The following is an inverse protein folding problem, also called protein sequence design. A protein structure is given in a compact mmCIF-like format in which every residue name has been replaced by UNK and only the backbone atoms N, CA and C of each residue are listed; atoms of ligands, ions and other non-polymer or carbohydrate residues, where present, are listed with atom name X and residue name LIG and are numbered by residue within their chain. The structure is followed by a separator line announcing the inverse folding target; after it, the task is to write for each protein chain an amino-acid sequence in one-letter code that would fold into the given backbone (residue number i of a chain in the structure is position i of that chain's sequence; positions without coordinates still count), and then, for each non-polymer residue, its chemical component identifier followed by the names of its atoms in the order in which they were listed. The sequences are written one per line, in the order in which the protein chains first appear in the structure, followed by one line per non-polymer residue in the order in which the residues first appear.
data_IF_161829828305
#
_entry.id   IF_161829828305
#
_cell.length_a   1.000
_cell.length_b   1.000
_cell.length_c   1.000
_cell.angle_alpha   90.00
_cell.angle_beta   90.00
_cell.angle_gamma   90.00
#
_symmetry.space_group_name_H-M   'P 1'
#
loop_
_entity.id
_entity.type
_entity.pdbx_description
1 polymer ?
#
# COMPACT_ATOMS: atom_id res chain seq x y z
N UNK A 1 -1.49 -16.57 1.36
CA UNK A 1 -1.32 -15.69 1.26
C UNK A 1 -0.65 -15.28 -0.48
N UNK A 2 -0.48 -14.26 -0.75
CA UNK A 2 -0.12 -14.10 -2.34
C UNK A 2 0.56 -14.02 -3.10
N UNK A 3 0.29 -14.79 -4.45
CA UNK A 3 1.62 -15.36 -4.56
C UNK A 3 1.90 -15.03 -6.25
N UNK A 4 2.71 -15.65 -6.73
CA UNK A 4 3.31 -14.89 -8.17
C UNK A 4 2.44 -15.31 -9.04
N UNK A 5 1.78 -14.21 -10.28
CA UNK A 5 0.64 -13.87 -10.90
C UNK A 5 -0.52 -13.28 -10.19
N UNK A 6 -0.87 -13.08 -8.76
CA UNK A 6 -1.54 -12.29 -8.25
C UNK A 6 -1.88 -11.05 -9.09
N UNK A 7 -3.26 -10.88 -9.28
CA UNK A 7 -3.58 -9.74 -9.55
C UNK A 7 -4.34 -8.49 -9.39
N UNK A 8 -4.38 -7.29 -9.13
CA UNK A 8 -5.73 -6.68 -8.62
C UNK A 8 -5.13 -5.02 -10.00
N UNK A 9 -6.61 -4.17 -10.03
CA UNK A 9 -6.48 -3.19 -10.69
C UNK A 9 -7.47 -2.35 -9.72
N UNK A 10 -6.79 -1.06 -9.49
CA UNK A 10 -7.90 -0.15 -8.83
C UNK A 10 -7.84 1.26 -9.58
N UNK A 11 -8.84 1.96 -9.32
CA UNK A 11 -8.69 3.20 -9.72
C UNK A 11 -7.96 4.16 -8.28
N UNK A 12 -7.12 5.63 -8.98
CA UNK A 12 -6.78 6.26 -7.89
C UNK A 12 -7.54 7.43 -7.51
N UNK A 13 -8.22 7.80 -6.57
CA UNK A 13 -8.60 9.22 -5.74
C UNK A 13 -7.88 9.84 -5.89
N UNK A 14 -8.78 11.00 -5.30
CA UNK A 14 -7.35 12.43 -5.27
C UNK A 14 -7.19 12.37 -3.69
N UNK A 15 -8.03 11.25 -3.13
CA UNK A 15 -7.47 11.03 -1.64
C UNK A 15 -6.22 10.28 -1.74
N UNK A 16 -6.30 9.17 -2.54
CA UNK A 16 -4.99 8.01 -2.12
C UNK A 16 -3.93 8.89 -2.49
N UNK A 17 -3.58 9.92 -3.17
CA UNK A 17 -2.87 10.90 -3.66
C UNK A 17 -2.40 12.21 -2.72
N UNK A 18 -3.25 12.51 -1.92
CA UNK A 18 -3.16 13.50 -1.22
C UNK A 18 -3.42 13.35 0.57
N UNK A 19 -3.30 12.01 0.99
CA UNK A 19 -3.82 11.42 1.96
C UNK A 19 -3.10 12.48 3.22
N UNK A 20 -1.83 13.21 3.41
CA UNK A 20 -1.54 13.43 3.71
C UNK A 20 -2.18 15.00 3.98
N UNK A 21 -2.93 15.37 3.32
CA UNK A 21 -3.87 16.42 3.33
C UNK A 21 -5.39 16.47 2.95
N UNK A 22 -5.77 15.49 3.07
CA UNK A 22 -7.06 15.22 3.08
C UNK A 22 -7.35 14.31 4.04
N UNK A 23 -6.86 13.55 4.86
CA UNK A 23 -6.88 12.61 5.93
C UNK A 23 -7.98 13.46 7.13
N UNK A 24 -8.58 12.31 7.36
CA UNK A 24 -10.19 12.51 7.66
C UNK A 24 -9.23 12.74 9.73
N UNK A 25 -8.12 12.48 9.95
CA UNK A 25 -7.92 12.48 11.43
C UNK A 25 -6.85 13.96 11.32
N UNK A 26 -7.30 14.85 12.31
CA UNK A 26 -6.32 16.52 12.26
C UNK A 26 -5.68 16.64 13.48
N UNK A 27 -4.76 15.52 13.95
CA UNK A 27 -4.01 15.28 15.26
C UNK A 27 -2.60 15.50 14.77
N UNK A 28 -1.95 16.11 13.88
CA UNK A 28 -0.86 16.05 13.12
C UNK A 28 -1.12 17.14 12.00
N UNK A 29 0.34 17.90 11.74
CA UNK A 29 0.17 18.84 10.37
C UNK A 29 0.07 18.04 9.06
N UNK A 30 -0.41 18.99 8.25
CA UNK A 30 -0.86 18.63 7.16
C UNK A 30 0.73 18.03 6.32
N UNK A 31 0.77 17.00 5.58
CA UNK A 31 2.01 16.74 4.65
C UNK A 31 1.80 16.69 3.39
N UNK A 32 1.96 17.71 2.37
CA UNK A 32 2.54 17.59 0.92
C UNK A 32 2.71 16.09 0.22
N UNK A 33 2.56 15.29 -0.70
CA UNK A 33 2.84 14.21 -1.12
C UNK A 33 2.92 12.80 -0.57
N UNK A 34 2.32 12.55 0.94
CA UNK A 34 1.69 11.83 1.15
C UNK A 34 0.81 11.45 0.70
N UNK A 35 0.80 9.27 -0.20
CA UNK A 35 0.13 8.81 -0.71
C UNK A 35 -0.28 6.84 -0.55
N UNK A 36 -0.51 6.60 -0.63
CA UNK A 36 -0.56 5.30 -0.56
C UNK A 36 -1.76 4.26 -2.11
N UNK A 37 -1.47 2.99 -2.01
CA UNK A 37 -2.22 2.52 -3.21
C UNK A 37 -3.32 1.79 -2.21
N UNK A 38 -4.83 1.60 -2.75
CA UNK A 38 -5.32 0.94 -1.83
C UNK A 38 -5.78 -0.41 -2.09
N UNK A 39 -6.01 -0.99 -1.30
CA UNK A 39 -6.16 -2.71 -1.43
C UNK A 39 -7.56 -3.19 -1.00
N UNK A 40 -8.21 -3.82 -2.29
CA UNK A 40 -10.24 -3.74 -2.04
C UNK A 40 -9.95 -4.63 -0.76
N UNK A 41 -11.08 -4.78 -0.45
CA UNK A 41 -11.44 -5.55 1.15
C UNK A 41 -11.71 -7.39 0.27
N UNK A 42 -12.12 -7.30 -0.28
CA UNK A 42 -12.27 -9.00 -1.42
C UNK A 42 -10.48 -9.34 -1.50
N UNK A 43 -9.61 -8.45 -2.17
CA UNK A 43 -8.67 -9.18 -2.54
C UNK A 43 -7.97 -9.07 -1.31
N UNK A 44 -7.55 -8.22 -0.26
CA UNK A 44 -7.20 -8.58 1.20
C UNK A 44 -7.38 -9.42 1.15
N UNK A 45 -8.51 -10.03 1.66
CA UNK A 45 -9.12 -11.58 2.11
C UNK A 45 -8.80 -12.81 1.35
N UNK A 46 -8.94 -12.52 -0.24
CA UNK A 46 -7.99 -13.63 -0.94
C UNK A 46 -6.92 -13.85 -1.42
N UNK A 47 -6.08 -12.90 -1.37
CA UNK A 47 -4.44 -12.81 -1.05
C UNK A 47 -4.05 -12.91 0.17
N UNK A 48 -4.37 -13.15 1.03
CA UNK A 48 -4.21 -12.63 2.64
C UNK A 48 -3.20 -11.59 2.79
N UNK A 49 -3.58 -10.62 2.52
CA UNK A 49 -3.10 -9.50 2.46
C UNK A 49 -3.21 -8.84 4.16
N UNK A 50 -2.19 -9.02 4.85
CA UNK A 50 -2.62 -8.59 6.69
C UNK A 50 -2.14 -7.58 6.60
N UNK A 51 -2.16 -6.99 7.87
CA UNK A 51 -1.81 -5.79 8.50
C UNK A 51 -1.03 -5.85 9.95
N UNK A 52 -0.45 -4.91 10.56
CA UNK A 52 0.14 -5.26 11.56
C UNK A 52 -0.18 -6.02 12.82
N UNK A 53 -1.97 -6.32 12.59
CA UNK A 53 -3.21 -6.63 13.52
C UNK A 53 -3.01 -8.06 13.72
N UNK A 54 -2.77 -8.90 12.41
CA UNK A 54 -2.41 -10.36 12.30
C UNK A 54 -0.91 -10.79 13.18
N UNK A 55 -0.15 -9.86 12.58
CA UNK A 55 1.02 -10.14 13.56
C UNK A 55 1.43 -10.28 15.16
N UNK A 56 0.44 -10.39 15.77
CA UNK A 56 0.15 -10.16 17.25
C UNK A 56 1.75 -9.61 18.31
N UNK A 57 2.17 -8.82 17.37
CA UNK A 57 3.43 -7.99 17.84
C UNK A 57 3.04 -6.70 19.08
N UNK A 58 3.40 -6.79 20.56
CA UNK A 58 3.72 -5.54 21.09
C UNK A 58 4.49 -4.38 20.51
N UNK A 59 5.68 -4.97 19.75
CA UNK A 59 6.10 -3.95 19.47
C UNK A 59 6.15 -3.74 17.90
N UNK A 60 5.92 -2.23 18.00
CA UNK A 60 5.85 -1.69 16.20
C UNK A 60 7.43 -2.18 15.66
N UNK A 61 8.27 -2.29 15.98
CA UNK A 61 9.08 -3.00 15.32
C UNK A 61 9.19 -4.20 14.71
N UNK A 62 8.65 -4.62 15.43
CA UNK A 62 8.73 -6.72 15.09
C UNK A 62 7.05 -6.59 14.29
N UNK A 63 6.34 -5.69 14.23
CA UNK A 63 5.02 -5.40 13.44
C UNK A 63 5.11 -5.37 11.70
N UNK A 64 6.56 -6.15 11.19
CA UNK A 64 6.52 -6.16 9.80
C UNK A 64 7.15 -7.52 9.67
N UNK A 65 6.27 -7.91 8.67
CA UNK A 65 7.22 -9.36 8.13
C UNK A 65 7.51 -9.24 7.03
N UNK A 66 8.46 -9.43 5.86
CA UNK A 66 8.44 -9.60 4.42
C UNK A 66 7.35 -11.08 4.03
N UNK A 67 6.40 -10.47 2.88
CA UNK A 67 5.59 -11.15 2.10
C UNK A 67 4.29 -11.53 3.21
N UNK A 68 4.56 -10.65 3.93
CA UNK A 68 2.95 -10.97 4.81
C UNK A 68 2.36 -9.38 4.87
N UNK A 69 2.78 -8.56 5.44
CA UNK A 69 2.55 -7.55 5.66
C UNK A 69 3.37 -6.17 5.03
N UNK A 70 4.98 -6.34 4.95
CA UNK A 70 5.58 -5.96 3.89
C UNK A 70 6.23 -6.43 2.65
N UNK A 71 6.48 -5.47 1.61
CA UNK A 71 6.92 -6.31 0.39
C UNK A 71 7.80 -5.29 -0.39
N UNK A 72 8.50 -5.48 -1.16
CA UNK A 72 9.42 -5.23 -1.92
C UNK A 72 8.75 -4.67 -2.86
N UNK A 73 8.53 -3.34 -3.71
CA UNK A 73 8.01 -2.63 -4.54
C UNK A 73 8.72 -2.31 -5.69
N UNK A 74 8.58 -3.07 -7.24
CA UNK A 74 9.45 -2.75 -8.29
C UNK A 74 8.28 -2.07 -9.19
N UNK A 75 8.71 -0.72 -10.18
CA UNK A 75 8.02 -0.60 -12.08
C UNK A 75 8.86 -0.92 -13.28
N UNK A 76 8.07 -0.17 -14.13
CA UNK A 76 9.16 -0.84 -15.03
C UNK A 76 10.87 -0.22 -15.14
N UNK A 77 10.80 0.75 -14.09
CA UNK A 77 12.26 1.26 -13.99
C UNK A 77 12.85 0.98 -13.05
N UNK A 78 12.56 -0.23 -12.58
CA UNK A 78 12.72 -1.22 -11.08
C UNK A 78 12.40 -0.71 -10.04
N UNK A 79 13.68 -0.87 -9.16
CA UNK A 79 13.69 -0.89 -7.43
C UNK A 79 12.64 0.44 -6.93
N UNK A 80 10.99 0.44 -6.70
CA UNK A 80 10.72 2.06 -6.09
C UNK A 80 10.83 2.20 -4.61
N UNK A 81 10.74 0.84 -3.86
CA UNK A 81 11.23 0.58 -2.50
C UNK A 81 10.60 -0.15 -1.54
N UNK A 82 10.32 0.39 -0.57
CA UNK A 82 9.65 -1.21 0.46
C UNK A 82 8.23 -0.56 1.03
N UNK A 83 7.10 -1.32 0.82
CA UNK A 83 5.54 -0.85 1.14
C UNK A 83 5.07 -2.10 1.93
N UNK A 84 4.53 -0.93 2.85
CA UNK A 84 3.42 -1.93 3.94
C UNK A 84 2.51 -1.91 3.68
N UNK A 85 1.69 -3.11 3.99
CA UNK A 85 0.31 -3.43 4.16
C UNK A 85 -0.45 -2.96 5.42
N UNK A 86 -1.22 -1.64 5.25
CA UNK A 86 -1.45 -1.20 6.30
C UNK A 86 -2.80 -0.73 6.83
N UNK A 87 -4.00 0.25 7.43
CA UNK A 87 -4.79 0.39 7.94
C UNK A 87 -6.12 -1.10 7.91
N UNK A 88 -7.12 -0.64 8.34
CA UNK A 88 -8.28 -1.60 8.49
C UNK A 88 -9.48 -1.35 8.62
N UNK A 89 -10.64 -2.21 8.30
CA UNK A 89 -12.14 -2.49 7.35
C UNK A 89 -12.55 -1.03 9.03
N UNK A 90 -11.91 -2.41 10.58
CA UNK A 90 -13.14 -2.32 11.15
C UNK A 90 -11.76 -2.41 12.38
N UNK A 91 -12.18 -2.07 13.71
CA UNK A 91 -11.15 -1.62 14.49
C UNK A 91 -10.90 -3.27 15.23
N UNK A 92 -9.19 -3.80 15.10
CA UNK A 92 -8.61 -5.11 15.33
C UNK A 92 -9.04 -5.80 13.90
N UNK A 93 -10.05 -5.57 12.97
CA UNK A 93 -9.71 -6.51 11.76
C UNK A 93 -8.08 -6.62 11.27
N UNK A 94 -7.71 -7.71 10.65
CA UNK A 94 -6.57 -8.39 10.19
C UNK A 94 -5.51 -7.98 8.97
N UNK A 95 -6.92 -7.90 8.52
CA UNK A 95 -6.84 -7.45 6.55
C UNK A 95 -6.55 -6.12 6.58
N UNK A 96 -5.25 -6.02 5.96
CA UNK A 96 -4.99 -4.40 5.04
C UNK A 96 -6.23 -3.61 4.43
N UNK A 97 -5.92 -2.65 4.26
CA UNK A 97 -6.63 -1.46 3.48
C UNK A 97 -5.71 -0.66 2.25
N UNK A 98 -4.62 -0.90 2.48
CA UNK A 98 -3.49 -0.03 2.07
C UNK A 98 -2.34 -0.16 1.48
N UNK A 99 -1.16 -0.02 0.73
CA UNK A 99 0.12 -0.27 0.57
C UNK A 99 0.76 1.41 1.26
N UNK A 100 1.35 1.41 1.82
CA UNK A 100 2.27 2.88 2.06
C UNK A 100 3.46 2.82 1.98
N UNK A 101 4.25 3.13 1.53
CA UNK A 101 6.00 3.47 2.13
C UNK A 101 6.23 3.38 3.61
N UNK A 102 7.01 2.63 3.61
CA UNK A 102 7.59 2.01 4.85
C UNK A 102 8.75 2.40 5.00
N UNK A 103 8.82 3.46 6.27
CA UNK A 103 9.75 4.75 6.80
C UNK A 103 9.50 5.57 6.11
N UNK A 104 8.88 6.05 5.04
CA UNK A 104 8.79 6.88 4.06
C UNK A 104 7.35 7.35 3.73
N UNK A 105 6.34 7.55 3.69
CA UNK A 105 4.83 7.88 3.62
C UNK A 105 4.86 8.70 2.06
N UNK A 106 5.90 9.73 2.02
CA UNK A 106 5.57 10.43 0.25
C UNK A 106 6.47 9.11 -0.67
N UNK A 107 6.54 7.62 -0.21
CA UNK A 107 7.25 6.86 -1.34
C UNK A 107 6.26 6.73 -2.37
N UNK A 108 5.14 6.33 -2.21
CA UNK A 108 3.67 6.32 -3.19
C UNK A 108 3.24 7.63 -4.12
N UNK A 109 3.47 8.55 -3.28
CA UNK A 109 3.00 9.85 -3.86
C UNK A 109 4.08 10.65 -4.64
N UNK A 110 5.55 10.17 -4.09
CA UNK A 110 6.85 10.24 -5.53
C UNK A 110 6.35 9.66 -6.48
N UNK A 111 6.29 8.18 -6.39
CA UNK A 111 5.76 7.68 -7.53
C UNK A 111 4.88 7.97 -8.20
N UNK A 112 3.47 7.88 -7.71
CA UNK A 112 2.05 8.95 -8.83
C UNK A 112 2.74 10.27 -9.48
N UNK A 113 3.61 11.05 -9.15
CA UNK A 113 4.02 12.16 -9.50
C UNK A 113 4.81 11.90 -10.84
N UNK A 114 5.97 11.18 -10.36
CA UNK A 114 7.25 10.72 -11.73
C UNK A 114 5.84 9.78 -12.98
N UNK A 115 4.90 9.08 -12.29
CA UNK A 115 4.52 8.02 -13.69
C UNK A 115 3.39 8.84 -13.96
N UNK A 116 3.03 10.55 -13.86
CA UNK A 116 1.83 11.37 -14.71
C UNK A 116 0.62 10.64 -14.07
N UNK A 117 0.50 9.96 -12.83
CA UNK A 117 -0.83 9.08 -12.21
C UNK A 117 -1.18 10.66 -11.91
N UNK A 118 -3.13 10.46 -11.94
CA UNK A 118 -4.11 11.53 -11.48
C UNK A 118 -5.13 10.57 -11.14
N UNK A 119 -6.00 11.54 -10.32
CA UNK A 119 -7.61 11.18 -10.46
C UNK A 119 -8.23 10.27 -11.61
N UNK A 120 -8.80 9.41 -11.36
CA UNK A 120 -9.73 8.89 -12.35
C UNK A 120 -9.00 7.66 -13.37
N UNK A 121 -7.26 7.67 -13.47
CA UNK A 121 -6.39 6.81 -13.32
C UNK A 121 -6.78 5.52 -12.55
N UNK A 122 -6.50 4.32 -13.43
CA UNK A 122 -6.22 2.68 -12.73
C UNK A 122 -4.45 2.91 -13.08
N UNK A 123 -4.16 1.48 -12.27
CA UNK A 123 -2.70 1.08 -11.70
C UNK A 123 -3.56 -0.21 -11.26
N UNK A 124 -2.18 -1.18 -12.02
CA UNK A 124 -2.16 -2.80 -11.51
C UNK A 124 -1.18 -2.85 -10.98
N UNK A 125 -1.76 -3.76 -9.51
CA UNK A 125 -0.82 -4.15 -8.31
C UNK A 125 -0.60 -6.24 -8.91
N UNK A 126 0.54 -6.16 -8.49
CA UNK A 126 0.51 -7.41 -9.33
C UNK A 126 1.87 -8.24 -8.29
N UNK A 127 1.65 -9.15 -8.50
CA UNK A 127 3.09 -9.73 -7.04
C UNK A 127 3.90 -10.64 -8.30
N UNK A 128 5.29 -10.63 -8.26
CA UNK A 128 5.92 -11.14 -8.51
C UNK A 128 6.21 -12.61 -8.35
N UNK A 129 6.36 -12.64 -6.68
CA UNK A 129 6.50 -13.50 -5.88
C UNK A 129 6.40 -13.41 -4.52
N UNK A 130 6.62 -14.39 -3.50
CA UNK A 130 5.48 -13.92 -2.33
C UNK A 130 5.95 -12.65 -1.59
N UNK A 131 7.01 -12.11 -2.00
CA UNK A 131 7.87 -10.76 -1.33
C UNK A 131 7.86 -9.74 -1.96
N UNK A 132 7.50 -9.61 -3.28
CA UNK A 132 7.87 -8.76 -4.21
C UNK A 132 6.56 -8.34 -4.74
N UNK A 133 6.35 -6.91 -4.97
CA UNK A 133 5.08 -6.56 -5.73
C UNK A 133 5.54 -5.82 -7.22
N UNK A 134 4.75 -5.83 -7.94
CA UNK A 134 4.80 -4.90 -9.43
C UNK A 134 4.06 -3.51 -9.07
N UNK A 135 4.09 -2.25 -9.40
CA UNK A 135 3.38 -1.49 -9.62
C UNK A 135 3.21 -0.85 -11.08
N UNK A 136 1.96 -0.78 -12.08
CA UNK A 136 2.24 0.25 -13.38
C UNK A 136 1.11 0.85 -13.67
N UNK A 137 0.65 2.08 -13.90
CA UNK A 137 -0.26 2.39 -14.86
C UNK A 137 -0.75 1.66 -15.81
N UNK A 138 -2.24 1.73 -16.25
CA UNK A 138 -3.01 0.84 -17.09
C UNK A 138 -3.61 1.66 -18.04
#
# INVERSE_FOLDING_TARGET
MAQSGDVYNIEIKEVHMNWGTKRQTQNRESVAGEGYIPIPAQKAKLFDIFNSNALKSTNPKTSEKLGVNLFDCYDQNGFVGKVKATGTSQAGDVYAKQFSGSGNLKLIGTWFQKNNISAGDWIEVSWINATQIFIKKI
#
